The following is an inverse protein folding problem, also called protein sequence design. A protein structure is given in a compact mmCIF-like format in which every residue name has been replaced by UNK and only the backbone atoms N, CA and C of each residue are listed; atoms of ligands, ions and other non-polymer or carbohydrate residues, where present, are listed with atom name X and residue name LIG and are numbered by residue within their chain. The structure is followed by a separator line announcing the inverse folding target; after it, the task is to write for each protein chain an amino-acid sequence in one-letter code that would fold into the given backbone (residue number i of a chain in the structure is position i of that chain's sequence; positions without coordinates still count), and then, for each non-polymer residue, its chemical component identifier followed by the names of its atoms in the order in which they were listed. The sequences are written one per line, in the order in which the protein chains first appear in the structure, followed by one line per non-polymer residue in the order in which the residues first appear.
data_IF_246118616154
#
_entry.id   IF_246118616154
#
_cell.length_a   1.000
_cell.length_b   1.000
_cell.length_c   1.000
_cell.angle_alpha   90.00
_cell.angle_beta   90.00
_cell.angle_gamma   90.00
#
_symmetry.space_group_name_H-M   'P 1'
#
loop_
_entity.id
_entity.type
_entity.pdbx_description
1 polymer ?
#
# COMPACT_ATOMS: atom_id res chain seq x y z
N UNK A 1 -9.26 8.78 1.11
CA UNK A 1 -9.36 8.88 2.23
C UNK A 1 -10.33 10.32 2.67
N UNK A 2 -9.93 11.21 2.30
CA UNK A 2 -10.75 13.08 2.04
C UNK A 2 -12.45 12.17 2.44
N UNK A 3 -12.50 11.65 1.31
CA UNK A 3 -14.40 11.32 1.17
C UNK A 3 -15.00 10.12 2.25
N UNK A 4 -13.62 9.35 2.43
CA UNK A 4 -14.34 8.53 3.69
C UNK A 4 -14.46 9.10 4.89
N UNK A 5 -13.55 9.62 5.23
CA UNK A 5 -13.76 10.75 6.75
C UNK A 5 -14.99 11.48 6.75
N UNK A 6 -15.09 12.16 5.60
CA UNK A 6 -16.99 13.01 5.55
C UNK A 6 -17.97 11.68 5.02
N UNK A 7 -17.75 10.98 4.75
CA UNK A 7 -18.74 9.42 4.87
C UNK A 7 -18.94 8.49 6.03
N UNK A 8 -17.63 8.90 6.97
CA UNK A 8 -17.73 8.14 7.81
C UNK A 8 -17.16 6.13 7.68
N UNK A 9 -17.52 6.07 6.21
CA UNK A 9 -16.99 5.24 5.85
C UNK A 9 -15.41 4.06 6.71
N UNK A 10 -15.57 3.23 7.14
CA UNK A 10 -14.88 2.16 8.31
C UNK A 10 -13.71 2.26 7.53
N UNK A 11 -12.40 2.34 7.51
CA UNK A 11 -11.28 2.07 7.33
C UNK A 11 -10.49 0.78 8.10
N UNK A 12 -9.52 0.32 7.72
CA UNK A 12 -9.01 -0.79 8.23
C UNK A 12 -7.37 -0.56 7.26
N UNK A 13 -6.18 -0.63 8.44
CA UNK A 13 -4.92 0.02 7.82
C UNK A 13 -3.87 -1.14 7.70
N UNK A 14 -3.43 -1.60 6.94
CA UNK A 14 -2.37 -2.84 7.03
C UNK A 14 -1.05 -2.51 5.86
N UNK A 15 0.06 -2.66 7.02
CA UNK A 15 1.50 -2.78 6.81
C UNK A 15 1.99 -1.29 7.09
N UNK A 16 3.46 -1.41 6.28
CA UNK A 16 4.14 -0.33 6.97
C UNK A 16 4.32 -1.18 8.30
N UNK A 17 5.62 0.40 9.00
CA UNK A 17 6.57 0.06 10.30
C UNK A 17 5.56 0.62 10.89
N UNK A 18 5.37 -0.33 12.33
CA UNK A 18 4.39 0.07 13.03
C UNK A 18 4.92 2.16 13.75
N UNK A 19 5.80 2.27 13.92
CA UNK A 19 5.85 3.90 13.67
C UNK A 19 5.59 4.80 12.57
N UNK A 20 5.25 4.32 11.02
CA UNK A 20 4.63 4.68 9.98
C UNK A 20 3.26 4.35 10.11
N UNK A 21 3.09 3.28 10.59
CA UNK A 21 1.35 3.08 10.72
C UNK A 21 0.72 4.08 11.81
N UNK A 22 1.05 3.87 12.96
CA UNK A 22 0.83 5.13 13.79
C UNK A 22 0.51 6.20 13.65
N UNK A 23 1.59 7.40 12.96
CA UNK A 23 1.64 8.44 11.88
C UNK A 23 0.90 8.65 11.07
N UNK A 24 0.44 7.56 10.49
CA UNK A 24 -0.50 7.18 9.19
C UNK A 24 -2.19 7.60 9.94
N UNK A 25 -2.23 6.59 11.21
CA UNK A 25 -3.45 6.53 11.95
C UNK A 25 -3.77 7.99 12.15
N UNK A 26 -2.68 9.10 12.98
CA UNK A 26 -2.88 9.64 13.39
C UNK A 26 -3.07 11.22 12.65
N UNK A 27 -2.31 11.09 11.30
CA UNK A 27 -3.03 11.90 10.06
C UNK A 27 -4.13 12.23 9.76
N UNK A 28 -4.28 10.97 9.78
CA UNK A 28 -5.33 10.52 8.85
C UNK A 28 -7.24 10.93 9.71
N UNK A 29 -6.74 10.56 11.01
CA UNK A 29 -7.71 11.16 12.03
C UNK A 29 -7.91 12.37 12.22
N UNK A 30 -6.69 13.13 12.23
CA UNK A 30 -6.73 14.41 12.32
C UNK A 30 -6.91 15.62 11.26
N UNK A 31 -6.79 14.77 10.42
CA UNK A 31 -7.09 16.17 8.76
C UNK A 31 -7.93 15.46 8.26
N UNK A 32 -8.61 14.03 8.29
CA UNK A 32 -9.85 13.83 7.94
C UNK A 32 -11.20 13.24 8.44
N UNK A 33 -10.64 13.12 9.64
CA UNK A 33 -11.73 12.62 10.50
C UNK A 33 -12.28 11.01 10.21
N UNK A 34 -11.06 10.05 9.69
CA UNK A 34 -11.02 9.14 9.08
C UNK A 34 -11.51 7.83 10.00
N UNK A 35 -12.91 7.26 9.58
CA UNK A 35 -13.12 6.27 10.75
C UNK A 35 -12.45 5.05 11.36
N UNK A 36 -11.32 4.86 11.41
CA UNK A 36 -10.45 3.95 11.29
C UNK A 36 -11.17 2.79 12.40
N UNK A 37 -11.17 1.72 11.71
CA UNK A 37 -11.71 0.52 12.57
C UNK A 37 -10.83 -0.13 13.10
N UNK A 38 -9.44 -0.50 12.64
CA UNK A 38 -8.82 -1.09 12.89
C UNK A 38 -7.27 -0.79 12.46
N UNK A 39 -5.71 -1.47 12.60
CA UNK A 39 -4.99 -1.30 12.06
C UNK A 39 -4.18 -2.59 12.60
N UNK A 40 -3.04 -3.15 11.46
CA UNK A 40 -1.94 -3.87 11.30
C UNK A 40 -0.79 -3.79 10.89
N UNK A 41 0.46 -3.83 11.34
CA UNK A 41 1.54 -3.39 10.70
C UNK A 41 2.40 -4.35 9.75
N UNK A 42 2.90 -4.36 9.02
CA UNK A 42 3.62 -5.10 8.02
C UNK A 42 4.45 -6.38 8.72
N UNK A 43 4.87 -6.58 9.70
CA UNK A 43 5.98 -7.44 10.68
C UNK A 43 4.86 -8.32 11.48
N UNK A 44 3.77 -8.97 11.19
CA UNK A 44 3.09 -10.03 11.71
C UNK A 44 3.50 -11.63 10.93
N UNK A 45 3.46 -12.20 12.10
CA UNK A 45 4.05 -13.69 11.56
C UNK A 45 2.81 -14.57 10.27
N UNK A 46 3.33 -15.13 10.12
CA UNK A 46 2.37 -16.18 8.74
C UNK A 46 1.33 -16.95 9.61
N UNK A 47 1.25 -16.90 10.94
CA UNK A 47 0.23 -18.07 11.54
C UNK A 47 -0.77 -16.80 12.14
N UNK A 48 -0.29 -15.75 11.94
CA UNK A 48 -1.46 -14.62 12.89
C UNK A 48 -2.39 -14.17 11.57
N UNK A 49 -2.12 -14.64 10.21
CA UNK A 49 -2.63 -13.91 8.78
C UNK A 49 -4.45 -14.46 9.18
N UNK A 50 -4.48 -15.91 9.83
CA UNK A 50 -6.16 -15.98 9.73
C UNK A 50 -6.90 -15.10 10.61
N UNK A 51 -6.55 -15.18 11.78
CA UNK A 51 -6.95 -14.21 12.72
C UNK A 51 -6.70 -12.95 12.23
N UNK A 52 -6.22 -12.18 11.76
CA UNK A 52 -5.95 -10.71 11.04
C UNK A 52 -7.12 -10.77 10.22
N UNK A 53 -7.41 -11.54 8.97
CA UNK A 53 -8.74 -11.69 8.33
C UNK A 53 -9.57 -11.69 8.90
N UNK A 54 -10.04 -12.37 9.89
CA UNK A 54 -11.06 -12.38 11.14
C UNK A 54 -11.54 -11.16 11.66
N UNK A 55 -10.76 -10.58 12.10
CA UNK A 55 -10.14 -8.85 12.79
C UNK A 55 -10.68 -8.21 11.74
N UNK A 56 -10.24 -8.45 10.24
CA UNK A 56 -10.59 -7.23 9.37
C UNK A 56 -12.33 -7.51 9.23
N UNK A 57 -12.58 -8.46 9.03
CA UNK A 57 -14.30 -8.92 9.11
C UNK A 57 -15.11 -8.61 10.09
N UNK A 58 -15.03 -8.85 11.54
CA UNK A 58 -15.21 -8.34 12.06
C UNK A 58 -15.47 -6.59 12.67
N UNK A 59 -14.44 -6.34 12.56
CA UNK A 59 -14.45 -4.59 12.24
C UNK A 59 -15.43 -3.84 11.38
N UNK A 60 -16.21 -4.65 10.80
CA UNK A 60 -17.06 -3.97 9.38
C UNK A 60 -15.95 -3.09 8.66
N UNK A 61 -15.06 -3.07 8.63
CA UNK A 61 -14.47 -2.53 7.37
C UNK A 61 -15.16 -2.42 6.09
N UNK A 62 -15.58 -1.30 5.74
CA UNK A 62 -15.56 -1.29 4.00
C UNK A 62 -14.53 -0.78 2.80
N UNK A 63 -13.17 -0.30 3.75
CA UNK A 63 -12.22 -0.52 2.94
C UNK A 63 -10.82 -1.09 3.38
N UNK A 64 -9.95 -1.11 3.14
CA UNK A 64 -8.70 -1.91 3.61
C UNK A 64 -7.96 -1.86 2.78
N UNK A 65 -6.41 -1.00 3.29
CA UNK A 65 -5.47 -0.27 2.94
C UNK A 65 -4.34 -0.97 2.77
N UNK A 66 -3.58 -1.83 2.54
CA UNK A 66 -2.52 -2.60 2.57
C UNK A 66 -1.31 -2.20 1.63
N UNK A 67 -0.18 -1.35 2.81
CA UNK A 67 0.91 -1.23 2.34
C UNK A 67 2.60 -1.95 2.98
N UNK A 68 1.89 -3.60 2.40
CA UNK A 68 2.96 -4.59 2.34
C UNK A 68 4.16 -3.97 0.92
N UNK A 69 3.80 -3.76 -0.30
CA UNK A 69 4.87 -3.80 -1.47
C UNK A 69 4.32 -4.97 -2.34
N UNK A 70 4.55 -5.13 -3.51
CA UNK A 70 4.35 -6.06 -4.37
C UNK A 70 5.14 -7.11 -3.99
N UNK A 71 5.04 -8.39 -4.23
CA UNK A 71 3.94 -9.46 -4.76
C UNK A 71 2.96 -9.34 -3.21
N UNK A 72 3.59 -9.26 -1.98
CA UNK A 72 2.72 -9.48 -0.79
C UNK A 72 1.66 -9.33 -0.65
N UNK A 73 0.93 -7.76 -1.06
CA UNK A 73 0.01 -6.87 -0.73
C UNK A 73 -1.12 -7.57 -1.88
N UNK A 74 -0.46 -8.28 -3.03
CA UNK A 74 -1.70 -8.52 -3.61
C UNK A 74 -2.12 -9.67 -3.12
N UNK A 75 -1.60 -10.88 -2.50
CA UNK A 75 -1.77 -12.22 -2.24
C UNK A 75 -2.35 -11.42 -1.34
N UNK A 76 -1.83 -10.80 0.00
CA UNK A 76 -2.80 -10.39 1.29
C UNK A 76 -3.99 -9.86 0.76
N UNK A 77 -4.45 -9.25 0.04
CA UNK A 77 -5.87 -8.84 -1.24
C UNK A 77 -6.47 -9.87 -1.15
N UNK A 78 -5.55 -10.78 -1.94
CA UNK A 78 -6.88 -11.95 -2.63
C UNK A 78 -7.33 -13.32 -1.55
N UNK A 79 -6.38 -13.14 -0.39
CA UNK A 79 -6.75 -14.68 0.50
C UNK A 79 -7.50 -13.42 1.10
N UNK A 80 -7.66 -12.24 1.80
CA UNK A 80 -8.24 -11.61 2.73
C UNK A 80 -10.04 -11.39 1.91
N UNK A 81 -10.06 -10.93 1.10
CA UNK A 81 -10.96 -11.10 0.01
C UNK A 81 -12.15 -11.98 0.03
N UNK A 82 -11.07 -13.80 0.35
CA UNK A 82 -12.01 -14.91 0.37
C UNK A 82 -12.63 -14.86 1.93
N UNK A 83 -12.32 -14.50 3.12
CA UNK A 83 -12.96 -14.15 4.46
C UNK A 83 -13.93 -13.03 4.38
N UNK A 84 -13.52 -12.06 3.59
CA UNK A 84 -14.28 -10.61 3.38
C UNK A 84 -14.48 -9.75 1.89
N UNK A 85 -15.12 -10.83 1.75
CA UNK A 85 -15.20 -10.10 0.54
C UNK A 85 -16.17 -8.59 -0.42
N UNK A 86 -17.10 -8.23 0.32
CA UNK A 86 -17.60 -6.88 0.73
C UNK A 86 -16.69 -5.71 0.62
N UNK A 87 -15.37 -6.18 1.03
CA UNK A 87 -14.68 -4.78 1.10
C UNK A 87 -14.06 -4.09 0.15
N UNK A 88 -13.26 -3.07 -0.12
CA UNK A 88 -12.33 -2.75 -1.05
C UNK A 88 -11.31 -2.52 -0.38
N UNK A 89 -10.73 -3.85 -1.39
CA UNK A 89 -9.07 -3.67 -1.47
C UNK A 89 -8.02 -2.74 -2.10
N UNK A 90 -7.16 -1.90 -1.41
CA UNK A 90 -6.09 -0.74 -2.26
C UNK A 90 -5.22 -1.20 -1.48
N UNK A 91 -4.00 -1.75 -2.53
CA UNK A 91 -2.53 -1.69 -2.22
C UNK A 91 -1.89 -0.48 -2.62
N UNK A 92 -1.18 0.21 -1.34
CA UNK A 92 -1.21 1.34 -1.65
C UNK A 92 0.33 1.54 -1.60
N UNK A 93 1.53 0.47 -0.99
CA UNK A 93 2.88 -0.27 -1.30
C UNK A 93 3.57 1.31 -0.48
N UNK A 94 4.43 1.77 -0.82
CA UNK A 94 4.98 2.61 0.24
C UNK A 94 4.57 4.54 0.11
N UNK A 95 3.22 4.65 0.33
CA UNK A 95 2.15 5.38 0.53
C UNK A 95 2.05 6.37 1.25
N UNK A 96 2.76 5.04 2.69
CA UNK A 96 2.25 5.68 4.24
C UNK A 96 3.26 6.21 4.68
N UNK A 97 4.72 5.88 4.10
CA UNK A 97 5.87 6.70 4.36
C UNK A 97 6.06 7.89 3.68
N UNK A 98 5.41 8.02 2.34
CA UNK A 98 5.45 9.10 1.96
C UNK A 98 4.52 10.45 2.40
N UNK A 99 3.53 9.53 3.01
CA UNK A 99 2.34 10.40 3.96
C UNK A 99 2.79 11.14 5.04
N UNK A 100 3.30 10.42 5.61
CA UNK A 100 3.98 10.20 7.04
C UNK A 100 5.50 11.30 6.87
N UNK A 101 6.20 11.18 5.96
CA UNK A 101 7.35 12.17 5.74
C UNK A 101 8.47 11.68 5.72
N UNK A 102 8.40 10.06 5.65
CA UNK A 102 9.68 8.87 5.77
C UNK A 102 10.25 9.10 4.57
N UNK A 103 9.40 9.45 3.74
CA UNK A 103 10.15 9.66 2.26
C UNK A 103 10.06 9.96 1.41
N UNK A 104 11.00 11.32 0.78
CA UNK A 104 10.49 12.06 0.48
C UNK A 104 9.64 11.99 -1.33
N UNK A 105 8.64 12.34 -1.73
CA UNK A 105 8.17 12.44 -2.87
C UNK A 105 9.05 12.68 -3.95
N UNK A 106 9.17 12.07 -5.01
CA UNK A 106 10.05 12.85 -6.28
C UNK A 106 8.98 14.50 -6.55
N UNK A 107 10.19 15.32 -6.88
CA UNK A 107 9.72 16.57 -7.04
C UNK A 107 8.49 16.27 -8.37
N UNK A 108 7.61 17.56 -8.18
CA UNK A 108 6.34 17.86 -9.58
C UNK A 108 7.25 17.16 -10.52
N UNK A 109 7.59 18.23 -11.47
CA UNK A 109 8.37 17.98 -12.76
C UNK A 109 8.80 16.35 -12.97
N UNK A 110 9.04 15.60 -12.28
CA UNK A 110 9.90 14.29 -12.24
C UNK A 110 8.15 13.41 -12.32
N UNK A 111 7.47 13.80 -11.58
CA UNK A 111 5.87 13.25 -11.32
C UNK A 111 4.96 13.68 -12.65
N UNK A 112 5.29 14.86 -13.25
CA UNK A 112 4.29 15.14 -14.62
C UNK A 112 5.11 14.70 -15.77
N UNK A 113 6.47 14.18 -15.88
CA UNK A 113 6.61 14.31 -16.89
C UNK A 113 6.80 11.99 -16.58
N UNK A 114 5.98 11.49 -15.86
CA UNK A 114 6.22 10.06 -15.85
C UNK A 114 7.09 9.70 -15.07
N UNK A 115 8.61 10.27 -15.20
CA UNK A 115 9.90 9.68 -14.71
C UNK A 115 9.90 9.84 -13.11
N UNK A 116 8.92 9.70 -12.44
CA UNK A 116 9.44 9.52 -10.55
C UNK A 116 10.26 8.07 -10.59
N UNK A 117 9.97 7.02 -11.61
CA UNK A 117 10.68 6.00 -11.53
C UNK A 117 12.35 6.00 -11.87
N UNK A 118 12.87 6.93 -12.62
CA UNK A 118 14.09 7.40 -13.17
C UNK A 118 14.67 8.58 -11.54
N UNK A 119 14.00 9.17 -11.35
CA UNK A 119 14.05 9.98 -9.87
C UNK A 119 14.80 9.07 -8.45
N UNK A 120 13.71 8.17 -8.59
CA UNK A 120 13.66 6.90 -7.38
C UNK A 120 15.26 6.04 -8.24
N UNK A 121 15.36 5.54 -9.26
CA UNK A 121 16.60 5.03 -9.53
C UNK A 121 17.62 5.54 -8.92
N UNK A 122 17.71 6.95 -9.43
CA UNK A 122 19.03 8.07 -9.69
C UNK A 122 19.49 8.35 -7.45
N UNK A 123 17.80 8.35 -7.16
CA UNK A 123 17.96 8.41 -5.56
C UNK A 123 18.51 7.02 -4.63
N UNK A 124 18.15 5.97 -5.25
CA UNK A 124 18.60 4.65 -4.74
C UNK A 124 18.85 3.51 -5.63
N UNK A 125 20.25 3.66 -6.36
CA UNK A 125 21.26 3.01 -7.11
C UNK A 125 20.86 1.63 -6.64
N UNK A 126 20.53 0.97 -5.69
CA UNK A 126 20.71 -0.99 -5.14
C UNK A 126 19.34 -1.22 -6.06
N UNK A 127 18.56 -0.31 -6.49
CA UNK A 127 16.96 -0.52 -7.11
C UNK A 127 17.41 -0.91 -8.54
N UNK A 128 19.03 -0.65 -9.27
CA UNK A 128 18.79 -0.88 -10.69
C UNK A 128 18.84 -2.14 -11.52
N UNK A 129 19.03 -3.01 -9.85
CA UNK A 129 18.53 -4.65 -10.27
C UNK A 129 17.22 -5.17 -10.89
N UNK A 130 16.35 -4.08 -10.50
CA UNK A 130 14.88 -4.79 -10.93
C UNK A 130 14.25 -3.86 -12.08
N UNK A 131 15.64 -2.98 -12.57
CA UNK A 131 15.04 -2.51 -14.30
C UNK A 131 15.98 -3.63 -15.25
N UNK A 132 16.51 -4.41 -14.63
CA UNK A 132 16.86 -5.46 -15.82
C UNK A 132 15.83 -6.12 -16.13
N UNK A 133 14.61 -5.99 -15.34
CA UNK A 133 13.55 -6.85 -15.46
C UNK A 133 12.63 -6.22 -16.71
N UNK A 134 12.62 -4.72 -16.82
CA UNK A 134 12.30 -3.99 -18.00
C UNK A 134 12.97 -4.26 -19.58
N UNK A 135 14.49 -4.96 -19.72
CA UNK A 135 14.87 -5.08 -20.23
C UNK A 135 14.08 -6.72 -21.19
N UNK A 136 14.30 -7.10 -20.15
CA UNK A 136 13.60 -8.51 -20.56
C UNK A 136 12.18 -8.67 -21.01
N UNK A 137 11.42 -8.03 -20.33
CA UNK A 137 10.27 -7.48 -21.10
C UNK A 137 9.97 -6.89 -22.34
N UNK A 138 10.93 -5.94 -22.33
CA UNK A 138 11.30 -5.36 -23.82
C UNK A 138 11.33 -6.18 -24.96
N UNK A 139 12.11 -7.67 -24.61
CA UNK A 139 12.57 -8.13 -25.12
C UNK A 139 11.53 -9.30 -25.84
N UNK A 140 10.71 -9.39 -24.47
CA UNK A 140 9.49 -10.27 -25.36
C UNK A 140 8.25 -9.63 -26.06
N UNK A 141 8.34 -8.52 -25.29
CA UNK A 141 7.30 -6.81 -26.42
C UNK A 141 7.69 -7.61 -28.16
N UNK A 142 9.22 -7.13 -28.14
CA UNK A 142 9.56 -6.84 -29.48
C UNK A 142 9.25 -8.23 -29.92
N UNK A 143 9.51 -9.63 -29.62
CA UNK A 143 9.92 -10.99 -29.63
C UNK A 143 7.81 -11.45 -29.92
N UNK A 144 7.17 -11.02 -29.11
CA UNK A 144 5.85 -11.65 -29.85
C UNK A 144 5.51 -12.30 -28.48
N UNK A 145 6.55 -12.59 -27.55
CA UNK A 145 6.40 -13.68 -26.24
C UNK A 145 5.39 -12.98 -24.91
N UNK A 146 4.47 -12.37 -25.52
CA UNK A 146 3.70 -11.65 -24.43
C UNK A 146 2.41 -12.22 -23.66
#
# INVERSE_FOLDING_TARGET
MARAGKEGTPVFLVGGKPEVLAQTEAKLRNQWNVNIVGSQDGYFKPEQRQALFERIHASGAQIVTVAMGSPKQEIFMRDCRLVHPDALYMGVGGTYDVFTGHVKRAPKIWQTLGLEWLYRLLSQPSRIKRQLRLLRYLRWHYTGNL
#
